data_IF_750820598875
#
_entry.id   IF_750820598875
#
_cell.length_a   1.000
_cell.length_b   1.000
_cell.length_c   1.000
_cell.angle_alpha   90.00
_cell.angle_beta   90.00
_cell.angle_gamma   90.00
#
_symmetry.space_group_name_H-M   'P 1'
#
loop_
_entity.id
_entity.type
_entity.pdbx_description
1 polymer ?
#
# COMPACT_ATOMS: atom_id res chain seq x y z
N UNK A 1 -29.11 11.17 4.33
CA UNK A 1 -28.66 10.28 3.22
C UNK A 1 -28.63 10.93 1.92
N UNK A 2 -27.67 11.75 1.63
CA UNK A 2 -27.42 11.77 0.11
C UNK A 2 -25.90 12.87 -0.21
N UNK A 3 -26.21 12.09 -1.09
CA UNK A 3 -24.78 12.82 -2.53
C UNK A 3 -23.50 12.58 -1.72
N UNK A 4 -22.94 11.11 -1.13
CA UNK A 4 -21.40 10.92 -1.68
C UNK A 4 -21.05 10.55 -3.13
N UNK A 5 -21.51 10.58 -3.71
CA UNK A 5 -21.36 9.77 -5.07
C UNK A 5 -21.32 11.38 -6.23
N UNK A 6 -19.85 11.55 -6.52
CA UNK A 6 -19.83 12.47 -7.46
C UNK A 6 -19.71 11.82 -9.00
N UNK A 7 -20.05 12.15 -9.81
CA UNK A 7 -20.48 11.72 -11.04
C UNK A 7 -19.55 10.83 -11.35
N UNK A 8 -19.99 9.77 -12.12
CA UNK A 8 -19.58 8.40 -13.04
C UNK A 8 -18.91 9.14 -14.48
N UNK A 9 -17.82 9.32 -14.53
CA UNK A 9 -16.77 8.96 -14.99
C UNK A 9 -16.09 7.43 -16.20
N UNK A 10 -17.13 7.16 -16.84
CA UNK A 10 -16.75 5.92 -18.03
C UNK A 10 -15.22 6.24 -18.43
N UNK A 11 -14.66 5.70 -18.00
CA UNK A 11 -13.17 5.82 -18.16
C UNK A 11 -13.20 4.27 -19.48
N UNK A 12 -13.53 4.10 -20.35
CA UNK A 12 -13.20 3.42 -20.99
C UNK A 12 -11.86 2.34 -21.47
N UNK A 13 -12.15 1.15 -20.65
CA UNK A 13 -10.93 -0.32 -19.89
C UNK A 13 -10.29 -0.56 -21.62
N UNK A 14 -9.33 -0.13 -22.38
CA UNK A 14 -8.23 -0.56 -23.35
C UNK A 14 -7.97 -1.96 -22.84
N UNK A 15 -8.35 -3.13 -23.73
CA UNK A 15 -8.40 -4.37 -23.31
C UNK A 15 -6.18 -4.20 -23.35
N UNK A 16 -6.03 -4.86 -21.94
CA UNK A 16 -4.84 -5.52 -21.82
C UNK A 16 -5.06 -7.38 -21.81
N UNK A 17 -4.24 -7.97 -22.82
CA UNK A 17 -4.03 -8.98 -23.16
C UNK A 17 -2.97 -9.43 -21.79
N UNK A 18 -3.60 -10.33 -21.06
CA UNK A 18 -2.66 -10.57 -20.36
C UNK A 18 -2.92 -11.45 -18.69
N UNK A 19 -3.56 -12.43 -18.55
CA UNK A 19 -3.79 -13.79 -17.25
C UNK A 19 -5.06 -13.77 -17.26
N UNK A 20 -5.19 -15.48 -17.61
CA UNK A 20 -5.63 -16.26 -17.65
C UNK A 20 -6.42 -16.34 -16.05
N UNK A 21 -7.71 -15.99 -15.16
CA UNK A 21 -8.33 -16.59 -14.06
C UNK A 21 -9.45 -15.98 -14.62
N UNK A 22 -11.10 -16.26 -14.12
CA UNK A 22 -12.37 -15.47 -14.23
C UNK A 22 -11.77 -13.94 -14.64
N UNK A 23 -12.16 -13.52 -15.81
CA UNK A 23 -12.60 -12.53 -15.96
C UNK A 23 -13.62 -11.24 -15.23
N UNK A 24 -13.82 -10.99 -13.86
CA UNK A 24 -14.62 -10.24 -13.59
C UNK A 24 -15.18 -9.49 -14.42
N UNK A 25 -16.08 -9.12 -14.80
CA UNK A 25 -16.89 -7.41 -15.01
C UNK A 25 -16.93 -6.43 -14.11
N UNK A 26 -16.21 -5.19 -14.30
CA UNK A 26 -16.08 -4.57 -13.11
C UNK A 26 -16.33 -2.55 -13.33
N UNK A 27 -16.60 -1.83 -12.73
CA UNK A 27 -16.28 -0.89 -12.30
C UNK A 27 -15.19 0.00 -11.97
N UNK A 28 -14.56 1.15 -12.29
CA UNK A 28 -14.11 2.34 -11.79
C UNK A 28 -14.41 3.26 -11.77
N UNK A 29 -14.52 4.37 -10.56
CA UNK A 29 -14.93 5.77 -11.00
C UNK A 29 -13.97 6.15 -9.42
N UNK A 30 -13.47 7.27 -9.40
CA UNK A 30 -13.31 8.28 -8.57
C UNK A 30 -14.15 8.71 -7.44
N UNK A 31 -13.82 8.92 -5.95
CA UNK A 31 -14.33 9.54 -4.77
C UNK A 31 -13.82 10.17 -4.00
N UNK A 32 -14.64 10.88 -2.91
CA UNK A 32 -13.77 11.43 -2.20
C UNK A 32 -14.00 10.75 -0.42
N UNK A 33 -12.70 10.67 -0.74
CA UNK A 33 -12.68 9.31 0.59
C UNK A 33 -12.30 10.15 2.34
N UNK A 34 -11.49 11.67 1.56
CA UNK A 34 -11.21 12.51 2.73
C UNK A 34 -11.65 14.07 2.41
N UNK A 35 -11.67 15.14 3.64
CA UNK A 35 -11.71 16.60 3.29
C UNK A 35 -11.21 17.02 4.61
N UNK A 36 -9.88 17.59 4.32
CA UNK A 36 -9.34 18.14 5.27
C UNK A 36 -8.71 19.21 4.81
N UNK A 37 -7.94 20.17 5.92
CA UNK A 37 -7.42 21.87 5.21
C UNK A 37 -7.86 22.24 4.43
N UNK A 38 -9.61 22.25 4.12
CA UNK A 38 -10.05 22.92 2.79
C UNK A 38 -9.89 21.93 1.51
N UNK A 39 -9.18 20.97 1.42
CA UNK A 39 -9.00 20.20 0.42
C UNK A 39 -9.67 18.96 0.33
N UNK A 40 -9.61 18.36 -0.62
CA UNK A 40 -10.35 16.97 -1.31
C UNK A 40 -9.69 16.34 -1.34
N UNK A 41 -9.21 15.12 -0.96
CA UNK A 41 -8.70 13.83 -1.31
C UNK A 41 -9.38 12.65 -1.78
N UNK A 42 -8.74 12.07 -2.74
CA UNK A 42 -9.83 11.11 -3.90
C UNK A 42 -9.20 10.10 -3.43
N UNK A 43 -10.13 8.79 -3.37
CA UNK A 43 -9.79 7.35 -3.85
C UNK A 43 -10.00 6.54 -5.33
N UNK A 44 -9.33 6.08 -6.17
CA UNK A 44 -10.12 5.43 -7.51
C UNK A 44 -10.40 4.14 -6.63
N UNK A 45 -11.71 3.87 -6.61
CA UNK A 45 -12.49 2.49 -6.61
C UNK A 45 -12.35 1.50 -8.07
N UNK A 46 -11.75 0.09 -7.75
CA UNK A 46 -11.97 -0.62 -9.07
C UNK A 46 -12.84 -1.83 -8.24
N UNK A 47 -14.06 -1.57 -8.49
CA UNK A 47 -15.33 -2.65 -7.64
C UNK A 47 -15.45 -4.01 -8.34
N UNK A 48 -15.42 -5.03 -8.44
CA UNK A 48 -15.81 -6.02 -9.55
C UNK A 48 -17.03 -6.17 -9.04
N UNK A 49 -18.01 -6.36 -10.37
CA UNK A 49 -19.17 -7.38 -10.53
C UNK A 49 -19.76 -7.95 -9.58
N UNK A 50 -21.12 -7.80 -9.35
CA UNK A 50 -21.44 -9.07 -8.28
C UNK A 50 -21.49 -8.61 -6.87
N UNK A 51 -22.32 -9.37 -6.02
CA UNK A 51 -22.92 -8.81 -4.85
C UNK A 51 -21.90 -9.22 -3.81
N UNK A 52 -20.75 -9.73 -3.60
CA UNK A 52 -19.83 -9.75 -2.43
C UNK A 52 -19.66 -10.88 -1.87
N UNK A 53 -19.65 -10.74 -0.41
CA UNK A 53 -18.59 -9.77 0.04
C UNK A 53 -17.37 -9.93 -0.95
N UNK A 54 -16.57 -9.03 -1.29
CA UNK A 54 -15.31 -8.99 -2.37
C UNK A 54 -13.94 -8.59 -0.81
N UNK A 55 -13.01 -9.84 -1.24
CA UNK A 55 -11.83 -9.53 -0.41
C UNK A 55 -11.23 -7.81 -0.54
N UNK A 56 -10.50 -7.24 -0.15
CA UNK A 56 -10.25 -5.52 -0.27
C UNK A 56 -9.23 -5.38 -0.52
N UNK A 57 -8.61 -4.51 -1.10
CA UNK A 57 -7.27 -3.93 -0.72
C UNK A 57 -7.12 -2.38 -0.54
N UNK A 58 -6.40 -1.17 0.40
CA UNK A 58 -6.25 -0.09 0.27
C UNK A 58 -4.79 -0.23 -0.54
N UNK A 59 -4.92 0.69 -1.77
CA UNK A 59 -3.81 0.49 -2.49
C UNK A 59 -2.79 1.89 -2.08
N UNK A 60 -1.94 1.74 -1.95
CA UNK A 60 -0.67 3.10 -1.26
C UNK A 60 0.48 2.59 -2.43
N UNK A 61 0.29 4.01 -3.63
CA UNK A 61 1.66 4.66 -4.23
C UNK A 61 3.09 4.69 -4.04
N UNK A 62 3.69 4.60 -4.66
CA UNK A 62 5.12 4.33 -4.56
C UNK A 62 5.91 6.13 -5.00
N UNK A 63 6.66 6.00 -5.34
CA UNK A 63 7.35 7.67 -5.38
C UNK A 63 8.13 8.33 -4.94
N UNK A 64 8.51 7.57 -4.24
CA UNK A 64 9.83 8.05 -3.38
C UNK A 64 8.90 9.05 -2.19
N UNK A 65 7.77 8.97 -1.93
CA UNK A 65 6.95 9.56 -1.20
C UNK A 65 7.15 11.61 -1.13
N UNK A 66 7.23 11.70 -2.97
CA UNK A 66 6.98 13.04 -3.29
C UNK A 66 6.18 13.18 -4.53
N UNK A 67 5.84 12.12 -4.44
CA UNK A 67 5.14 12.10 -6.31
C UNK A 67 4.00 11.13 -6.67
N UNK A 68 3.43 11.12 -7.92
CA UNK A 68 2.43 10.24 -8.35
C UNK A 68 1.29 10.76 -7.17
N UNK A 69 0.28 9.28 -7.65
CA UNK A 69 -1.11 9.42 -7.35
C UNK A 69 -1.97 8.72 -6.61
N UNK A 70 -3.27 8.15 -6.86
CA UNK A 70 -4.40 6.98 -6.86
C UNK A 70 -4.18 6.40 -8.08
N UNK A 71 -3.71 6.85 -9.35
CA UNK A 71 -3.22 6.32 -10.51
C UNK A 71 -2.34 5.47 -10.93
N UNK A 72 -1.65 5.77 -10.02
CA UNK A 72 -0.13 4.89 -10.06
C UNK A 72 -0.07 3.39 -9.37
N UNK A 73 0.33 2.10 -10.46
CA UNK A 73 -0.22 0.98 -10.48
C UNK A 73 -1.59 0.53 -10.59
N UNK A 74 -2.75 1.34 -11.83
CA UNK A 74 -3.41 1.07 -12.37
C UNK A 74 -3.47 -0.55 -12.80
N UNK A 75 -2.40 -0.97 -13.44
CA UNK A 75 -2.30 -2.11 -14.04
C UNK A 75 -2.92 -3.09 -12.97
N UNK A 76 -1.81 -3.32 -11.74
CA UNK A 76 -1.97 -3.88 -10.57
C UNK A 76 -3.58 -3.96 -10.51
N UNK A 77 -3.81 -2.92 -10.04
CA UNK A 77 -5.57 -2.69 -9.67
C UNK A 77 -6.32 -3.19 -10.35
N UNK A 78 -6.10 -3.38 -11.67
CA UNK A 78 -7.19 -3.94 -12.60
C UNK A 78 -7.09 -5.34 -12.71
N UNK A 79 -5.74 -5.66 -12.92
CA UNK A 79 -5.25 -7.16 -12.35
C UNK A 79 -6.13 -7.34 -11.21
N UNK A 80 -5.72 -7.30 -10.22
CA UNK A 80 -6.37 -7.43 -8.63
C UNK A 80 -8.22 -7.30 -8.69
N UNK A 81 -8.85 -6.43 -9.37
CA UNK A 81 -10.24 -6.50 -9.68
C UNK A 81 -10.50 -7.75 -10.56
N UNK A 82 -10.21 -7.95 -11.42
CA UNK A 82 -9.99 -8.91 -12.65
C UNK A 82 -10.59 -10.00 -11.91
N UNK A 83 -9.48 -10.28 -10.62
CA UNK A 83 -9.32 -11.60 -9.72
C UNK A 83 -10.57 -11.55 -8.91
N UNK A 84 -11.25 -10.74 -8.89
CA UNK A 84 -12.25 -10.17 -7.82
C UNK A 84 -11.88 -10.11 -6.41
N UNK A 85 -11.09 -9.15 -6.75
CA UNK A 85 -10.74 -8.20 -5.62
C UNK A 85 -11.39 -7.22 -5.92
N UNK A 86 -11.86 -6.21 -4.75
CA UNK A 86 -11.81 -4.82 -4.63
C UNK A 86 -10.71 -3.99 -4.15
N UNK A 87 -10.31 -2.76 -4.92
CA UNK A 87 -9.27 -2.03 -4.70
C UNK A 87 -9.45 -0.85 -4.82
N UNK A 88 -8.92 -0.21 -3.47
CA UNK A 88 -9.37 1.43 -3.43
C UNK A 88 -7.63 2.00 -3.25
N UNK A 89 -7.74 2.72 -4.56
CA UNK A 89 -6.02 3.34 -4.44
C UNK A 89 -6.58 4.79 -3.74
N UNK A 90 -5.54 5.16 -3.37
CA UNK A 90 -5.67 6.73 -2.22
C UNK A 90 -4.41 7.79 -3.16
N UNK A 91 -5.31 8.84 -3.52
CA UNK A 91 -4.18 9.83 -3.24
C UNK A 91 -3.93 10.27 -1.47
N UNK A 92 -2.87 10.81 -1.06
CA UNK A 92 -2.33 11.07 0.24
C UNK A 92 -1.62 12.05 0.36
N UNK A 93 -1.45 12.78 1.03
CA UNK A 93 -0.66 13.98 1.11
C UNK A 93 1.34 13.42 0.65
N UNK A 94 1.54 13.79 -0.20
CA UNK A 94 3.21 13.70 -0.61
C UNK A 94 4.34 15.07 -0.42
N UNK A 95 5.24 14.46 0.73
CA UNK A 95 6.25 15.66 0.47
C UNK A 95 6.13 16.35 -0.97
N UNK A 96 6.39 17.75 -0.62
CA UNK A 96 6.72 18.74 0.36
C UNK A 96 5.65 19.26 0.96
N UNK A 97 4.54 18.68 0.17
CA UNK A 97 2.97 19.41 0.71
C UNK A 97 2.96 19.27 2.05
N UNK A 98 3.42 17.79 2.86
CA UNK A 98 3.25 17.73 4.17
C UNK A 98 4.19 16.70 4.16
N UNK A 99 5.14 16.48 5.51
CA UNK A 99 6.32 16.04 6.13
C UNK A 99 5.83 14.40 6.68
N UNK A 100 6.36 13.67 6.68
CA UNK A 100 5.93 12.72 7.82
C UNK A 100 5.71 13.02 8.77
N UNK A 101 4.76 12.48 9.61
CA UNK A 101 3.89 11.06 9.00
C UNK A 101 2.65 11.94 8.41
N UNK A 102 2.28 12.87 7.76
CA UNK A 102 0.88 13.10 7.05
C UNK A 102 0.28 12.18 6.05
N UNK A 103 0.95 11.82 5.40
CA UNK A 103 0.49 10.64 4.60
C UNK A 103 0.09 9.12 5.17
N UNK A 104 0.92 8.71 6.52
CA UNK A 104 0.10 8.06 7.37
C UNK A 104 -0.97 8.31 7.67
N UNK A 105 -1.21 9.39 8.02
CA UNK A 105 -2.61 9.95 8.91
C UNK A 105 -3.73 10.03 7.56
N UNK A 106 -3.05 10.22 6.39
CA UNK A 106 -4.41 9.82 5.33
C UNK A 106 -4.63 8.80 5.08
N UNK A 107 -3.54 7.93 4.68
CA UNK A 107 -3.54 6.21 4.78
C UNK A 107 -4.72 5.33 5.89
N UNK A 108 -4.25 5.97 7.00
CA UNK A 108 -4.86 5.67 8.57
C UNK A 108 -6.47 5.96 7.97
N UNK A 109 -6.45 7.33 7.77
CA UNK A 109 -8.05 7.46 6.88
C UNK A 109 -8.88 6.75 6.40
N UNK A 110 -8.20 6.59 5.16
CA UNK A 110 -8.20 5.96 4.16
C UNK A 110 -8.75 4.49 4.38
N UNK A 111 -8.08 3.30 5.28
CA UNK A 111 -8.25 2.21 5.84
C UNK A 111 -9.75 2.40 6.07
N UNK A 112 -10.04 2.81 7.38
CA UNK A 112 -11.14 3.38 8.25
C UNK A 112 -12.35 4.06 7.13
N UNK A 113 -12.39 4.69 6.34
CA UNK A 113 -13.53 5.44 5.33
C UNK A 113 -13.72 3.66 5.06
N UNK A 114 -12.74 3.50 4.04
CA UNK A 114 -13.13 1.72 3.53
C UNK A 114 -13.68 0.84 4.44
N UNK A 115 -13.27 0.54 5.57
CA UNK A 115 -14.02 -0.48 6.29
C UNK A 115 -15.57 0.50 6.68
N UNK A 116 -15.71 1.38 6.99
CA UNK A 116 -17.07 2.12 7.33
C UNK A 116 -18.05 2.05 5.84
N UNK A 117 -17.73 1.59 5.28
CA UNK A 117 -18.23 1.90 3.89
C UNK A 117 -18.06 0.48 3.11
N UNK A 118 -17.78 -0.68 3.77
CA UNK A 118 -17.62 -2.07 3.49
C UNK A 118 -18.96 -2.30 2.56
N UNK A 119 -19.83 -2.69 3.73
CA UNK A 119 -21.07 -3.46 3.00
C UNK A 119 -21.48 -2.81 2.01
N UNK A 120 -21.76 -0.94 1.58
CA UNK A 120 -22.26 -0.51 0.67
C UNK A 120 -21.46 -0.76 -0.63
N UNK A 121 -19.81 -1.11 -0.20
CA UNK A 121 -18.97 -0.94 -1.78
C UNK A 121 -18.79 -2.61 -1.48
N UNK A 122 -19.82 -3.33 -1.08
CA UNK A 122 -19.54 -4.87 -1.58
C UNK A 122 -18.52 -5.80 -0.95
N UNK A 123 -17.84 -5.54 0.30
CA UNK A 123 -16.82 -5.77 1.28
C UNK A 123 -17.38 -6.39 2.85
N UNK A 124 -16.78 -6.43 3.52
CA UNK A 124 -16.65 -6.53 4.52
C UNK A 124 -15.16 -5.88 5.46
N UNK A 125 -15.67 -5.03 6.42
CA UNK A 125 -14.62 -4.38 7.44
C UNK A 125 -13.02 -5.62 7.65
N UNK A 126 -13.76 -6.88 8.18
CA UNK A 126 -12.23 -7.85 8.23
C UNK A 126 -12.16 -8.45 7.04
N UNK A 127 -12.60 -7.94 6.22
CA UNK A 127 -11.72 -8.41 4.49
C UNK A 127 -10.55 -7.31 3.80
N UNK A 128 -10.93 -5.99 4.94
CA UNK A 128 -9.99 -4.75 4.26
C UNK A 128 -7.95 -5.16 4.78
N UNK A 129 -7.23 -5.62 3.52
CA UNK A 129 -6.15 -5.12 3.37
C UNK A 129 -5.28 -4.55 3.59
N UNK A 130 -3.58 -4.57 3.04
CA UNK A 130 -2.98 -3.47 2.63
C UNK A 130 -2.11 -3.72 1.36
N UNK A 131 -2.34 -2.78 0.46
CA UNK A 131 -1.37 -3.17 -0.89
C UNK A 131 -0.17 -1.95 -1.35
N UNK A 132 1.10 -1.88 -1.12
CA UNK A 132 2.00 -1.16 -1.53
C UNK A 132 3.20 -1.48 -2.18
N UNK A 133 3.73 -0.57 -2.59
CA UNK A 133 4.90 -0.41 -3.37
C UNK A 133 5.93 0.49 -3.49
N UNK A 134 7.44 0.11 -3.13
CA UNK A 134 8.20 1.03 -3.31
C UNK A 134 7.93 1.69 -1.53
N UNK A 135 8.56 3.14 -1.50
CA UNK A 135 8.04 3.68 -0.63
C UNK A 135 6.56 3.34 -0.36
N UNK A 136 5.43 3.19 -1.02
CA UNK A 136 4.02 2.90 -0.57
C UNK A 136 4.01 1.29 0.02
N UNK A 137 4.51 0.73 -0.37
CA UNK A 137 5.43 -0.44 0.85
C UNK A 137 5.35 -0.12 2.02
N UNK A 138 6.73 0.40 1.92
CA UNK A 138 6.92 1.26 3.11
C UNK A 138 6.16 1.84 4.25
N UNK A 139 4.48 2.28 3.69
CA UNK A 139 3.86 3.20 4.37
C UNK A 139 2.53 2.13 4.36
N UNK A 140 2.75 1.20 4.06
CA UNK A 140 1.56 0.55 4.45
C UNK A 140 2.05 -0.84 5.54
N UNK A 141 3.70 -1.20 5.35
CA UNK A 141 3.91 -2.07 6.83
C UNK A 141 3.90 -0.76 8.05
N UNK A 142 4.49 0.48 7.93
CA UNK A 142 3.98 1.36 8.88
C UNK A 142 2.49 1.39 9.59
N UNK A 143 1.79 1.16 8.55
CA UNK A 143 -0.04 1.71 9.01
C UNK A 143 0.09 -0.01 9.35
N UNK A 144 0.46 -0.46 9.11
CA UNK A 144 -0.40 -2.54 9.04
C UNK A 144 0.32 -2.98 10.51
N UNK A 145 1.43 -2.17 10.83
CA UNK A 145 2.21 -3.04 12.41
C UNK A 145 1.97 -1.30 13.63
N UNK A 146 1.47 -0.43 13.29
CA UNK A 146 0.75 0.56 13.94
C UNK A 146 -0.42 1.25 13.77
N UNK A 147 -1.16 0.52 13.50
CA UNK A 147 -2.73 1.11 13.35
C UNK A 147 -3.02 2.07 14.30
N UNK A 148 -2.74 1.70 15.34
CA UNK A 148 -3.49 2.92 16.69
C UNK A 148 -2.20 3.85 17.23
N UNK A 149 -1.04 3.58 16.22
CA UNK A 149 -0.36 5.29 16.71
C UNK A 149 -0.72 6.41 16.90
N UNK A 150 -0.69 7.54 17.80
CA UNK A 150 -1.98 8.29 17.73
C UNK A 150 -1.18 9.60 16.70
N UNK A 151 -0.11 9.58 16.35
CA UNK A 151 0.33 10.02 15.05
C UNK A 151 -0.85 10.33 13.37
N UNK A 152 -0.53 8.96 13.24
CA UNK A 152 -1.54 8.54 12.16
C UNK A 152 -3.04 8.32 12.64
N UNK A 153 -3.14 8.37 13.91
CA UNK A 153 -4.80 8.55 13.77
C UNK A 153 -5.49 9.50 13.98
N UNK A 154 -4.70 10.66 13.82
CA UNK A 154 -4.77 12.39 14.15
C UNK A 154 -6.14 12.75 13.88
N UNK A 155 -6.37 12.41 11.90
CA UNK A 155 -7.65 12.56 11.48
C UNK A 155 -9.02 11.72 11.97
N UNK A 156 -9.67 13.10 12.07
CA UNK A 156 -11.16 12.04 12.49
C UNK A 156 -11.91 11.91 11.49
N UNK A 157 -12.44 11.05 11.53
CA UNK A 157 -13.78 10.29 10.75
C UNK A 157 -15.29 9.87 11.43
N UNK A 158 -16.21 11.28 11.38
CA UNK A 158 -16.95 11.64 12.63
C UNK A 158 -18.24 10.74 12.29
N UNK A 159 -18.33 10.59 10.45
CA UNK A 159 -19.38 8.77 9.96
C UNK A 159 -19.39 7.78 11.00
N UNK A 160 -18.10 7.64 11.39
CA UNK A 160 -17.87 5.72 11.60
C UNK A 160 -16.89 6.02 13.21
N UNK A 161 -17.18 6.69 14.02
CA UNK A 161 -16.58 6.94 15.41
C UNK A 161 -16.02 5.63 15.32
N UNK A 162 -14.74 5.00 15.87
CA UNK A 162 -14.57 3.62 16.67
C UNK A 162 -14.72 2.82 15.57
N UNK A 163 -14.52 2.78 14.12
CA UNK A 163 -14.32 2.28 13.29
C UNK A 163 -12.13 1.97 13.35
N UNK A 164 -11.78 0.92 13.75
CA UNK A 164 -10.07 1.04 13.49
C UNK A 164 -9.79 0.63 12.19
N UNK A 165 -8.23 1.23 11.74
CA UNK A 165 -7.35 0.96 11.38
C UNK A 165 -6.83 -0.39 10.67
N UNK A 166 -6.87 -1.41 11.87
CA UNK A 166 -6.31 -2.79 11.35
C UNK A 166 -6.75 -3.05 10.29
N UNK A 167 -5.59 -3.61 9.64
CA UNK A 167 -5.47 -4.37 8.38
C UNK A 167 -5.94 -6.18 8.46
N UNK A 168 -6.15 -6.54 7.77
CA UNK A 168 -6.61 -8.19 7.55
C UNK A 168 -5.18 -8.80 7.33
N UNK A 169 -4.57 -8.03 6.74
CA UNK A 169 -3.20 -8.55 6.04
C UNK A 169 -2.46 -7.17 5.37
N UNK A 170 -0.96 -7.09 5.38
CA UNK A 170 -0.47 -6.22 4.56
C UNK A 170 0.21 -7.22 3.42
N UNK A 171 0.57 -6.48 2.04
CA UNK A 171 1.48 -6.73 0.88
C UNK A 171 2.12 -5.28 0.84
N UNK A 172 3.45 -5.88 0.50
CA UNK A 172 4.71 -4.73 0.47
C UNK A 172 5.72 -5.27 -0.51
N UNK A 173 5.52 -4.42 -1.66
CA UNK A 173 6.56 -4.83 -2.97
C UNK A 173 7.78 -4.37 -3.02
N UNK A 174 8.75 -4.54 -3.02
CA UNK A 174 10.29 -3.88 -3.13
C UNK A 174 10.15 -2.58 -1.95
N UNK A 175 9.49 -2.71 -1.29
CA UNK A 175 9.07 -2.03 -0.46
C UNK A 175 10.64 -0.83 0.49
N UNK A 176 10.41 0.17 0.24
CA UNK A 176 11.76 0.86 1.18
C UNK A 176 12.21 0.66 2.54
N UNK A 177 12.63 -0.28 2.99
CA UNK A 177 12.55 -1.55 4.25
C UNK A 177 13.33 -0.53 5.12
N UNK A 178 14.42 0.06 4.94
CA UNK A 178 15.88 0.91 5.63
C UNK A 178 15.96 2.46 5.00
N UNK A 179 14.80 2.89 5.29
CA UNK A 179 15.28 4.44 4.72
C UNK A 179 16.36 5.25 5.28
N UNK A 180 16.62 5.23 6.66
CA UNK A 180 18.29 5.71 6.25
C UNK A 180 18.82 5.39 5.83
N UNK A 181 19.13 3.61 5.25
CA UNK A 181 20.34 3.10 4.38
C UNK A 181 20.23 3.14 3.49
N UNK A 182 18.96 3.55 2.68
CA UNK A 182 18.52 4.14 1.29
C UNK A 182 19.05 5.45 1.06
N UNK A 183 18.53 6.42 2.06
CA UNK A 183 19.28 8.07 2.13
C UNK A 183 20.73 8.03 2.02
N UNK A 184 21.52 7.42 2.53
CA UNK A 184 22.99 7.12 2.79
C UNK A 184 23.64 6.82 1.51
N UNK A 185 22.90 5.75 0.82
CA UNK A 185 23.17 5.02 -0.18
C UNK A 185 23.18 6.14 -1.96
N UNK A 186 21.99 6.48 -1.38
CA UNK A 186 21.41 7.54 -2.59
C UNK A 186 22.33 8.83 -2.20
N UNK A 187 23.43 9.38 -1.39
CA UNK A 187 24.14 10.23 -1.06
C UNK A 187 25.33 9.67 -1.55
N UNK A 188 26.09 8.41 -1.52
CA UNK A 188 26.89 8.18 -1.76
C UNK A 188 26.90 7.97 -3.34
N UNK A 189 25.52 7.83 -4.20
CA UNK A 189 25.58 7.51 -5.56
C UNK A 189 25.33 8.74 -6.33
N UNK A 190 25.35 10.08 -5.23
CA UNK A 190 25.55 11.44 -5.72
C UNK A 190 23.79 11.45 -6.35
N UNK A 191 22.57 11.18 -5.99
CA UNK A 191 21.47 10.36 -6.46
C UNK A 191 20.48 11.81 -6.25
N UNK A 192 20.43 13.10 -6.26
CA UNK A 192 20.07 14.06 -6.03
C UNK A 192 18.36 14.34 -5.67
N UNK A 193 17.77 13.85 -6.70
CA UNK A 193 16.38 13.42 -6.48
C UNK A 193 15.68 12.37 -5.34
N UNK A 194 16.56 11.31 -4.91
CA UNK A 194 16.70 10.65 -3.69
C UNK A 194 16.80 11.19 -2.62
N UNK A 195 18.07 11.79 -3.07
CA UNK A 195 18.51 12.60 -1.28
C UNK A 195 17.44 13.88 -1.00
N UNK A 196 16.89 14.59 -2.26
CA UNK A 196 15.84 15.79 -2.19
C UNK A 196 14.40 15.05 -1.35
N UNK A 197 13.78 13.79 -1.67
CA UNK A 197 12.80 13.04 -1.62
C UNK A 197 13.35 12.30 0.11
N UNK A 198 14.29 12.16 0.55
CA UNK A 198 14.31 11.56 2.19
C UNK A 198 14.35 12.97 2.51
N UNK A 199 15.04 14.11 2.99
CA UNK A 199 14.98 15.08 3.12
C UNK A 199 13.97 15.91 3.18
N UNK A 200 12.85 15.62 2.16
CA UNK A 200 11.53 16.97 2.28
C UNK A 200 10.43 15.64 3.33
N UNK A 201 10.66 14.03 2.98
CA UNK A 201 10.03 13.53 3.74
C UNK A 201 10.34 13.45 5.19
N UNK A 202 11.64 12.88 5.78
CA UNK A 202 11.95 12.69 6.75
C UNK A 202 12.51 13.78 7.66
N UNK A 203 13.14 14.67 6.80
CA UNK A 203 14.09 15.38 7.19
C UNK A 203 15.48 15.05 6.92
N UNK A 204 16.43 15.98 7.47
CA UNK A 204 17.96 15.50 7.18
C UNK A 204 18.17 14.48 8.52
N UNK A 205 18.27 14.02 9.53
CA UNK A 205 18.22 13.52 10.34
C UNK A 205 17.83 12.16 10.21
N UNK A 206 18.64 11.22 11.19
CA UNK A 206 18.58 9.68 11.08
C UNK A 206 17.44 9.68 11.68
N UNK A 207 17.13 10.65 12.99
CA UNK A 207 15.95 9.85 14.02
C UNK A 207 14.40 9.52 13.43
N UNK A 208 14.61 10.50 12.32
CA UNK A 208 12.92 10.23 11.73
C UNK A 208 12.98 8.86 10.84
N UNK A 209 14.25 8.77 9.99
CA UNK A 209 14.13 7.48 9.29
C UNK A 209 14.04 6.60 10.20
N UNK A 210 15.09 6.19 11.34
CA UNK A 210 15.21 5.31 12.34
C UNK A 210 13.68 4.73 12.73
N UNK A 211 13.21 5.81 13.06
CA UNK A 211 11.85 5.77 13.82
C UNK A 211 10.57 4.97 13.17
N UNK A 212 10.46 5.45 11.84
CA UNK A 212 9.80 5.25 10.61
C UNK A 212 10.34 3.54 10.09
N UNK A 213 11.50 3.49 10.65
CA UNK A 213 12.00 1.92 10.04
C UNK A 213 11.05 0.51 10.53
N UNK A 214 9.98 -0.12 9.97
CA UNK A 214 9.21 -1.02 10.51
C UNK A 214 10.29 -2.15 11.27
N UNK A 215 11.29 -3.09 9.90
CA UNK A 215 12.20 -3.74 10.65
C UNK A 215 12.89 -3.42 12.44
N UNK A 216 13.36 -2.15 12.31
CA UNK A 216 13.76 -1.80 13.75
C UNK A 216 12.63 -0.91 14.97
N UNK A 217 11.74 -0.73 14.22
CA UNK A 217 10.14 -1.23 15.26
C UNK A 217 10.01 -2.66 15.89
N UNK A 218 10.13 -3.49 15.20
CA UNK A 218 10.04 -4.90 15.56
C UNK A 218 11.16 -5.55 16.34
N UNK A 219 12.26 -5.51 16.12
CA UNK A 219 13.36 -5.36 17.20
C UNK A 219 13.98 -4.76 18.16
N UNK A 220 13.14 -3.75 18.32
CA UNK A 220 13.07 -2.83 19.45
C UNK A 220 11.91 -3.27 20.48
N UNK A 221 11.36 -4.41 19.72
CA UNK A 221 10.20 -4.74 20.83
C UNK A 221 8.93 -3.91 21.27
N UNK A 222 8.52 -2.94 20.35
CA UNK A 222 7.70 -1.99 20.50
C UNK A 222 6.40 -2.40 20.12
N UNK A 223 5.07 -2.39 21.18
CA UNK A 223 4.04 -2.90 21.03
C UNK A 223 3.62 -2.59 19.39
N UNK A 224 2.96 -3.48 18.34
CA UNK A 224 2.26 -3.50 17.01
C UNK A 224 1.43 -4.74 16.90
N UNK A 225 0.75 -4.24 16.16
CA UNK A 225 -0.36 -4.91 15.27
C UNK A 225 0.89 -6.22 14.27
N UNK A 226 -0.09 -7.40 14.11
CA UNK A 226 0.83 -8.41 13.19
C UNK A 226 0.08 -9.15 12.55
N UNK A 227 -0.90 -8.28 11.62
CA UNK A 227 -1.83 -9.18 10.55
C UNK A 227 -0.71 -10.09 9.31
N UNK A 228 -1.00 -11.25 8.98
CA UNK A 228 -0.55 -12.08 7.95
C UNK A 228 0.16 -11.41 7.04
N UNK A 229 1.34 -10.97 6.55
CA UNK A 229 2.26 -10.13 5.69
C UNK A 229 3.01 -11.28 4.63
N UNK A 230 3.06 -10.32 3.51
CA UNK A 230 3.81 -10.58 1.99
C UNK A 230 4.92 -9.73 1.97
N UNK A 231 6.12 -10.03 2.29
CA UNK A 231 7.27 -8.96 1.35
C UNK A 231 6.99 -10.17 0.03
N UNK A 232 7.80 -9.01 -1.22
CA UNK A 232 8.09 -9.61 -2.15
C UNK A 232 9.03 -8.19 -2.88
N UNK A 233 9.96 -8.73 -3.95
CA UNK A 233 10.63 -7.91 -4.58
C UNK A 233 11.81 -8.70 -5.70
N UNK A 234 12.37 -8.28 -6.65
CA UNK A 234 13.71 -8.68 -7.61
C UNK A 234 14.96 -8.58 -6.66
N UNK A 235 15.98 -9.92 -7.35
CA UNK A 235 17.34 -9.58 -6.41
C UNK A 235 17.73 -9.07 -6.88
N UNK A 236 17.44 -8.25 -8.00
CA UNK A 236 18.19 -7.41 -8.29
C UNK A 236 18.24 -5.71 -7.75
N UNK A 237 17.40 -5.67 -7.38
CA UNK A 237 16.77 -4.50 -6.72
C UNK A 237 18.04 -3.91 -6.17
N UNK A 238 18.53 -2.64 -6.78
CA UNK A 238 19.42 -1.95 -6.21
C UNK A 238 19.08 -0.95 -5.24
N UNK A 239 17.75 -0.57 -4.90
CA UNK A 239 17.23 -0.04 -3.71
C UNK A 239 16.74 -0.50 -2.63
N UNK A 240 16.48 -1.40 -2.47
CA UNK A 240 15.92 -2.69 -1.51
C UNK A 240 16.30 -3.87 -1.70
N UNK A 241 17.42 -4.25 -0.66
CA UNK A 241 18.28 -5.63 -0.74
C UNK A 241 17.59 -6.49 -0.26
N UNK A 242 17.73 -7.94 -0.76
CA UNK A 242 17.30 -9.23 -0.41
C UNK A 242 17.67 -9.46 1.16
N UNK A 243 18.46 -9.19 1.56
CA UNK A 243 18.97 -9.29 3.17
C UNK A 243 18.05 -8.67 3.73
N UNK A 244 17.52 -7.05 3.41
CA UNK A 244 16.56 -6.48 3.93
C UNK A 244 15.39 -6.87 4.24
N UNK A 245 14.75 -7.85 3.06
CA UNK A 245 13.52 -8.47 2.98
C UNK A 245 13.98 -9.44 3.94
N UNK A 246 14.43 -10.30 3.94
CA UNK A 246 15.14 -11.54 4.81
C UNK A 246 14.96 -11.07 6.71
N UNK A 247 15.85 -10.04 6.46
CA UNK A 247 15.91 -9.37 8.39
C UNK A 247 14.30 -8.64 8.67
N UNK A 248 13.80 -8.34 7.94
CA UNK A 248 12.53 -7.98 8.26
C UNK A 248 11.39 -9.78 8.60
N UNK A 249 11.73 -9.84 7.64
CA UNK A 249 10.63 -11.30 7.30
C UNK A 249 11.24 -11.96 9.05
N UNK A 250 12.57 -12.14 9.55
CA UNK A 250 13.21 -12.51 10.44
C UNK A 250 12.34 -11.53 11.84
N UNK A 251 12.28 -10.78 11.74
CA UNK A 251 11.98 -9.95 12.66
C UNK A 251 10.32 -9.92 12.99
N UNK A 252 9.55 -10.34 11.88
CA UNK A 252 8.37 -10.38 12.08
C UNK A 252 7.97 -11.67 12.51
N UNK A 253 8.40 -12.87 11.80
CA UNK A 253 8.76 -13.97 12.57
C UNK A 253 8.46 -13.81 14.08
N UNK A 254 9.82 -13.46 14.45
CA UNK A 254 10.24 -13.40 15.69
C UNK A 254 9.52 -12.66 16.86
N UNK A 255 8.33 -12.17 16.42
CA UNK A 255 6.92 -11.20 17.25
C UNK A 255 6.45 -11.93 17.32
N UNK A 256 5.90 -13.03 16.45
CA UNK A 256 4.94 -13.85 16.62
C UNK A 256 4.13 -14.02 15.37
N UNK A 257 4.35 -12.78 14.54
CA UNK A 257 3.43 -12.68 13.06
C UNK A 257 4.16 -13.66 11.90
N UNK A 258 3.17 -14.33 11.26
CA UNK A 258 3.11 -14.79 10.14
C UNK A 258 3.64 -13.87 8.84
N UNK A 259 4.42 -13.92 8.32
CA UNK A 259 5.72 -13.06 6.68
C UNK A 259 6.07 -14.69 6.26
N UNK A 260 5.52 -13.95 4.91
CA UNK A 260 6.02 -14.84 3.88
C UNK A 260 6.68 -13.46 2.76
N UNK A 261 8.54 -14.18 2.59
CA UNK A 261 9.18 -13.23 1.90
C UNK A 261 9.35 -13.81 0.18
N UNK A 262 8.98 -13.10 -0.59
CA UNK A 262 9.02 -14.24 -2.10
C UNK A 262 9.82 -13.10 -2.96
N UNK A 263 11.01 -13.79 -3.56
CA UNK A 263 12.09 -13.30 -4.14
C UNK A 263 12.28 -13.58 -5.68
N UNK A 264 12.39 -12.80 -6.25
CA UNK A 264 12.22 -13.34 -7.88
C UNK A 264 13.52 -12.94 -8.72
N UNK A 265 14.20 -13.62 -9.17
CA UNK A 265 15.24 -14.08 -9.62
C UNK A 265 15.70 -13.09 -10.65
N UNK A 266 16.39 -12.27 -10.98
CA UNK A 266 16.84 -11.26 -12.14
C UNK A 266 16.28 -10.07 -12.05
N UNK A 267 14.95 -9.96 -11.06
CA UNK A 267 14.25 -8.74 -11.54
C UNK A 267 15.10 -7.33 -10.65
N UNK A 268 14.74 -6.11 -10.91
CA UNK A 268 14.87 -5.06 -10.46
C UNK A 268 13.40 -4.50 -9.48
N UNK A 269 13.87 -3.11 -9.57
CA UNK A 269 12.91 -2.60 -8.60
C UNK A 269 11.55 -1.95 -10.10
N UNK A 270 10.70 -2.25 -9.30
CA UNK A 270 9.37 -1.97 -10.23
C UNK A 270 8.80 -2.99 -11.23
N UNK A 271 9.63 -4.40 -11.57
CA UNK A 271 9.51 -4.99 -12.66
C UNK A 271 8.01 -5.48 -12.75
N UNK A 272 7.27 -5.38 -12.01
CA UNK A 272 5.85 -5.85 -12.26
C UNK A 272 5.05 -4.85 -12.74
N UNK A 273 5.23 -3.67 -12.61
CA UNK A 273 4.86 -2.27 -13.27
C UNK A 273 5.58 -2.19 -14.91
N UNK A 274 6.87 -2.31 -14.49
CA UNK A 274 7.51 -2.07 -16.26
C UNK A 274 7.61 -3.35 -17.18
N UNK A 275 7.34 -4.51 -16.35
CA UNK A 275 7.26 -5.91 -17.59
C UNK A 275 6.15 -6.69 -17.03
N UNK A 276 4.74 -6.23 -16.73
CA UNK A 276 3.63 -6.69 -16.62
C UNK A 276 3.62 -8.34 -16.87
N UNK A 277 4.32 -8.26 -18.25
CA UNK A 277 3.60 -9.95 -18.90
C UNK A 277 4.85 -10.95 -18.80
N UNK A 278 5.96 -10.43 -17.81
CA UNK A 278 7.35 -11.53 -17.96
C UNK A 278 6.89 -12.89 -16.85
N UNK A 279 7.01 -13.67 -17.09
CA UNK A 279 6.80 -14.93 -16.58
C UNK A 279 7.13 -14.20 -14.96
N UNK A 280 7.48 -13.67 -14.36
CA UNK A 280 8.03 -13.50 -13.04
C UNK A 280 6.90 -11.92 -12.62
N UNK A 281 6.21 -11.64 -13.50
CA UNK A 281 5.43 -10.56 -12.71
C UNK A 281 4.17 -11.47 -12.81
N UNK A 282 4.17 -12.36 -13.71
CA UNK A 282 2.68 -13.19 -13.66
C UNK A 282 2.78 -14.22 -12.24
N UNK A 283 4.00 -14.91 -12.14
CA UNK A 283 4.01 -15.45 -11.03
C UNK A 283 4.00 -14.41 -9.60
N UNK A 284 4.00 -13.28 -9.67
CA UNK A 284 4.21 -12.43 -8.71
C UNK A 284 2.48 -11.89 -8.37
N UNK A 285 2.13 -11.78 -9.51
CA UNK A 285 0.35 -11.16 -9.45
C UNK A 285 -0.05 -12.51 -9.13
N UNK A 286 -0.17 -13.88 -9.55
CA UNK A 286 -0.52 -14.92 -9.42
C UNK A 286 -0.51 -15.07 -7.14
N UNK A 287 0.77 -14.94 -7.11
CA UNK A 287 1.22 -14.76 -5.54
C UNK A 287 0.32 -13.85 -4.80
N UNK A 288 0.35 -12.69 -5.20
CA UNK A 288 -0.30 -11.40 -4.61
C UNK A 288 -1.19 -12.15 -4.34
N UNK A 289 -2.43 -12.55 -5.35
CA UNK A 289 -3.92 -12.87 -5.45
C UNK A 289 -4.24 -14.24 -4.90
N UNK A 290 -3.55 -15.28 -4.68
CA UNK A 290 -3.73 -16.33 -3.97
C UNK A 290 -3.69 -15.52 -2.01
N UNK A 291 -2.76 -14.94 -1.62
CA UNK A 291 -2.21 -14.30 -0.48
C UNK A 291 -3.63 -13.53 -0.04
N UNK A 292 -3.89 -12.63 -1.07
CA UNK A 292 -5.03 -12.19 -0.68
C UNK A 292 -6.24 -12.62 -0.65
N UNK A 293 -7.14 -13.73 -1.32
CA UNK A 293 -7.85 -14.33 -1.40
C UNK A 293 -7.41 -15.74 -0.19
N UNK A 294 -6.30 -16.01 0.57
CA UNK A 294 -6.27 -16.95 1.35
C UNK A 294 -6.42 -15.95 3.11
N UNK A 295 -6.47 -14.62 2.97
CA UNK A 295 -6.28 -13.82 4.45
C UNK A 295 -7.34 -12.74 4.68
N UNK A 296 -8.09 -12.69 3.43
CA UNK A 296 -9.18 -12.38 3.39
C UNK A 296 -10.28 -12.57 3.80
N UNK A 297 -10.27 -14.29 4.49
CA UNK A 297 -11.57 -14.73 5.02
C UNK A 297 -12.44 -14.87 4.07
#
# INVERSE_FOLDING_TARGET
MGEVFAKDAALAAAPGEGATAGKHEFKVRDLVYQRHGGKERLGRLYRPAGTGPFPAVVQIHGGAWNNKDRTDGQNTALDLCNAGILVLSLDFRNAPEAPYPASLQDINLGIRWLKAHAVDLGTSPNRVGLYGTSSGGHQAMLAAIRPDDARYSALSLPEARGVDAKAAFVIAGWAVLYPWDRYNLAKAQGKADLIKSHRTFFGESETAHVEATPTLILERGEKVHLPPALQFQGDKDEWTTVEQAERLGAAYRARGGAMDVAIYEGERHTFLNEHPASPNSVKALATIVAFIKKHAG
#
